data_IF_445585932833
#
_entry.id   IF_445585932833
#
_cell.length_a   1.000
_cell.length_b   1.000
_cell.length_c   1.000
_cell.angle_alpha   90.00
_cell.angle_beta   90.00
_cell.angle_gamma   90.00
#
_symmetry.space_group_name_H-M   'P 1'
#
loop_
_entity.id
_entity.type
_entity.pdbx_description
1 polymer ?
#
# COMPACT_ATOMS: atom_id res chain seq x y z
N UNK A 1 49.69 -7.75 70.83
CA UNK A 1 50.55 -7.14 69.55
C UNK A 1 49.72 -6.77 68.97
N UNK A 2 49.52 -5.57 68.36
CA UNK A 2 48.71 -4.73 67.11
C UNK A 2 48.10 -4.96 66.57
N UNK A 3 46.70 -4.10 66.49
CA UNK A 3 46.35 -2.65 66.21
C UNK A 3 45.65 -2.18 64.78
N UNK A 4 44.00 -2.57 64.46
CA UNK A 4 43.53 -1.74 64.02
C UNK A 4 43.36 -2.07 62.13
N UNK A 5 42.45 -1.39 61.71
CA UNK A 5 41.38 -0.85 61.84
C UNK A 5 40.06 -1.35 60.63
N UNK A 6 39.14 -0.69 61.17
CA UNK A 6 37.59 0.17 60.81
C UNK A 6 37.63 0.76 59.79
N UNK A 7 37.19 0.59 58.16
CA UNK A 7 36.22 1.87 57.53
C UNK A 7 35.07 1.58 57.10
N UNK A 8 34.03 2.27 58.07
CA UNK A 8 32.73 2.15 57.27
C UNK A 8 33.09 3.75 56.22
N UNK A 9 32.56 3.62 54.84
CA UNK A 9 32.77 4.82 54.18
C UNK A 9 31.11 4.83 53.33
N UNK A 10 30.10 5.38 54.14
CA UNK A 10 28.84 5.60 53.10
C UNK A 10 29.57 7.30 52.49
N UNK A 11 29.52 7.15 51.37
CA UNK A 11 28.90 8.11 49.86
C UNK A 11 29.23 8.03 48.72
N UNK A 12 28.12 7.78 48.25
CA UNK A 12 27.16 8.49 47.12
C UNK A 12 27.35 8.58 45.63
N UNK A 13 26.47 8.52 44.64
CA UNK A 13 26.46 8.11 43.71
C UNK A 13 27.03 9.21 42.84
N UNK A 14 27.39 8.34 41.37
CA UNK A 14 27.82 8.56 40.18
C UNK A 14 27.32 7.71 39.46
N UNK A 15 25.85 8.42 38.94
CA UNK A 15 25.11 7.89 37.61
C UNK A 15 26.09 7.65 36.65
N UNK A 16 26.42 6.48 35.88
CA UNK A 16 27.57 6.10 34.82
C UNK A 16 26.20 5.47 33.63
N UNK A 17 25.57 6.48 33.08
CA UNK A 17 25.08 5.53 31.65
C UNK A 17 25.24 4.76 31.20
N UNK A 18 24.38 3.25 31.76
CA UNK A 18 24.92 2.23 31.06
C UNK A 18 24.59 1.59 30.20
N UNK A 19 23.71 2.60 28.94
CA UNK A 19 23.57 2.22 27.61
C UNK A 19 24.32 1.26 26.49
N UNK A 20 25.75 1.92 26.63
CA UNK A 20 26.59 0.63 25.93
C UNK A 20 27.16 -0.35 26.17
N UNK A 21 26.64 -1.04 27.69
CA UNK A 21 27.34 -2.11 28.00
C UNK A 21 26.46 -3.14 28.11
N UNK A 22 25.20 -3.47 27.69
CA UNK A 22 24.30 -4.79 27.28
C UNK A 22 24.76 -5.33 25.87
N UNK A 23 24.92 -4.60 25.20
CA UNK A 23 24.98 -4.95 23.84
C UNK A 23 26.55 -5.52 23.66
N UNK A 24 27.37 -5.31 24.65
CA UNK A 24 28.87 -6.07 24.68
C UNK A 24 29.07 -7.31 25.54
N UNK A 25 27.48 -7.68 26.49
CA UNK A 25 27.02 -8.77 26.64
C UNK A 25 26.14 -9.79 26.31
N UNK A 26 26.38 -9.70 24.81
CA UNK A 26 25.03 -10.40 24.18
C UNK A 26 23.84 -10.59 24.55
N UNK A 27 23.06 -9.34 24.75
CA UNK A 27 21.92 -9.16 25.29
C UNK A 27 22.02 -7.83 23.92
N UNK A 28 21.00 -8.30 22.60
CA UNK A 28 20.15 -7.43 21.42
C UNK A 28 19.01 -7.70 21.82
N UNK A 29 18.69 -6.73 22.00
CA UNK A 29 16.93 -7.06 22.39
C UNK A 29 16.05 -7.26 21.09
N UNK A 30 15.97 -8.37 21.27
CA UNK A 30 15.27 -8.85 20.00
C UNK A 30 13.60 -8.37 20.11
N UNK A 31 13.23 -8.33 18.96
CA UNK A 31 12.00 -7.74 18.72
C UNK A 31 11.09 -8.79 19.54
N UNK A 32 10.21 -8.44 19.98
CA UNK A 32 8.89 -9.27 20.60
C UNK A 32 7.73 -9.99 19.34
N UNK A 33 8.34 -9.34 17.96
CA UNK A 33 7.53 -9.87 16.68
C UNK A 33 8.39 -10.69 15.76
N UNK A 34 7.98 -11.92 15.73
CA UNK A 34 8.48 -12.66 14.73
C UNK A 34 7.37 -12.81 13.89
N UNK A 35 8.62 -12.63 12.62
CA UNK A 35 8.34 -12.68 11.44
C UNK A 35 7.81 -13.92 10.88
N UNK A 36 6.65 -14.25 10.02
CA UNK A 36 6.90 -15.58 9.64
C UNK A 36 8.09 -15.69 8.59
N UNK A 37 8.45 -16.59 8.60
CA UNK A 37 9.61 -16.85 7.71
C UNK A 37 9.86 -16.87 6.43
N UNK A 38 10.92 -16.50 5.90
CA UNK A 38 11.23 -16.03 4.54
C UNK A 38 11.28 -17.65 3.54
N UNK A 39 10.33 -17.53 3.21
CA UNK A 39 9.90 -18.63 1.65
C UNK A 39 11.69 -19.01 1.45
N UNK A 40 12.52 -20.25 1.24
CA UNK A 40 13.38 -20.36 0.63
C UNK A 40 13.05 -20.45 -1.12
N UNK A 41 14.21 -20.46 -2.34
CA UNK A 41 13.86 -20.32 -3.19
C UNK A 41 12.60 -19.93 -4.50
N UNK A 42 12.34 -18.69 -3.41
CA UNK A 42 11.22 -17.93 -4.00
C UNK A 42 11.13 -17.26 -5.72
N UNK A 43 10.00 -17.36 -6.01
CA UNK A 43 10.58 -17.10 -7.68
C UNK A 43 10.08 -15.90 -8.06
N UNK A 44 10.72 -15.03 -9.45
CA UNK A 44 10.43 -13.77 -9.42
C UNK A 44 8.94 -13.89 -10.00
N UNK A 45 8.37 -13.83 -9.10
CA UNK A 45 6.83 -13.82 -9.60
C UNK A 45 6.05 -13.78 -8.57
N UNK A 46 4.53 -13.64 -8.23
CA UNK A 46 3.66 -13.31 -7.07
C UNK A 46 3.53 -14.68 -6.69
N UNK A 47 3.64 -15.18 -5.41
CA UNK A 47 3.97 -16.44 -4.99
C UNK A 47 3.02 -16.42 -3.48
N UNK A 48 3.05 -17.64 -3.19
CA UNK A 48 2.04 -17.86 -1.66
C UNK A 48 3.46 -17.27 -0.52
N UNK A 49 3.27 -16.69 0.15
CA UNK A 49 4.01 -16.31 1.79
C UNK A 49 4.06 -17.52 2.62
N UNK A 50 4.69 -17.32 3.45
CA UNK A 50 4.73 -18.46 4.31
C UNK A 50 3.72 -18.15 5.39
N UNK A 51 3.01 -17.01 5.65
CA UNK A 51 1.76 -16.80 6.41
C UNK A 51 1.36 -15.74 5.89
N UNK A 52 -0.33 -15.72 6.90
CA UNK A 52 -0.60 -14.34 6.26
C UNK A 52 -1.42 -13.31 8.09
N UNK A 53 -1.69 -12.68 7.84
CA UNK A 53 -2.18 -11.76 9.25
C UNK A 53 -3.38 -10.94 8.94
N UNK A 54 -4.11 -11.22 9.77
CA UNK A 54 -5.50 -10.24 9.65
C UNK A 54 -5.12 -8.59 10.12
N UNK A 55 -6.14 -8.16 10.36
CA UNK A 55 -6.27 -6.58 10.88
C UNK A 55 -6.99 -6.26 11.70
N UNK A 56 -7.00 -5.20 12.24
CA UNK A 56 -8.24 -4.60 12.82
C UNK A 56 -7.84 -2.65 12.28
N UNK A 57 -9.37 -2.48 12.49
CA UNK A 57 -9.92 -1.25 12.08
C UNK A 57 -9.70 -0.12 13.41
N UNK A 58 -9.07 1.05 13.38
CA UNK A 58 -8.76 1.51 14.03
C UNK A 58 -10.28 3.15 14.17
N UNK A 59 -9.96 3.22 13.04
CA UNK A 59 -11.25 4.28 12.77
C UNK A 59 -11.18 4.70 11.16
N UNK A 60 -12.27 5.63 10.85
CA UNK A 60 -12.32 6.55 9.76
C UNK A 60 -12.55 7.11 9.99
N UNK A 61 -12.17 8.66 8.85
CA UNK A 61 -12.54 10.09 8.74
C UNK A 61 -12.97 10.19 7.28
N UNK A 62 -13.58 11.69 6.85
CA UNK A 62 -14.04 12.36 5.55
C UNK A 62 -13.93 13.39 5.45
N UNK A 63 -13.07 13.89 4.87
CA UNK A 63 -13.05 15.81 4.32
C UNK A 63 -13.58 15.58 3.05
N UNK A 64 -14.98 16.29 2.40
CA UNK A 64 -14.99 16.49 1.05
C UNK A 64 -15.77 14.88 0.70
N UNK A 65 -14.51 15.58 -0.65
CA UNK A 65 -14.84 13.56 -1.43
C UNK A 65 -13.67 12.68 -1.23
N UNK A 66 -12.58 13.05 0.26
CA UNK A 66 -11.83 12.16 0.48
C UNK A 66 -12.12 11.73 1.80
N UNK A 67 -12.32 10.19 2.06
CA UNK A 67 -12.01 9.21 2.70
C UNK A 67 -10.78 8.47 3.42
N UNK A 68 -10.80 8.59 4.56
CA UNK A 68 -9.60 7.67 5.18
C UNK A 68 -10.19 6.43 6.24
N UNK A 69 -9.47 5.28 6.16
CA UNK A 69 -9.10 4.45 7.07
C UNK A 69 -8.24 4.03 7.42
N UNK A 70 -7.89 3.93 8.95
CA UNK A 70 -6.89 3.95 9.65
C UNK A 70 -7.21 2.50 10.62
N UNK A 71 -5.93 1.44 9.61
CA UNK A 71 -6.30 0.11 10.28
C UNK A 71 -5.00 -0.36 10.53
N UNK A 72 -4.67 -1.29 11.32
CA UNK A 72 -3.15 -1.60 12.01
C UNK A 72 -2.92 -3.47 11.91
N UNK A 73 -1.58 -4.08 11.90
CA UNK A 73 -1.60 -5.05 12.30
C UNK A 73 -0.41 -5.29 13.14
N UNK A 74 0.37 -6.59 13.18
CA UNK A 74 1.62 -6.37 13.73
C UNK A 74 2.64 -6.33 12.83
N UNK A 75 3.71 -5.24 13.36
CA UNK A 75 4.75 -4.94 12.61
C UNK A 75 5.48 -6.54 12.04
N UNK A 76 5.80 -6.03 10.98
CA UNK A 76 6.29 -7.17 9.71
C UNK A 76 7.06 -6.06 9.12
N UNK A 77 7.94 -7.21 8.24
CA UNK A 77 9.12 -6.96 7.54
C UNK A 77 8.36 -6.49 6.10
N UNK A 78 8.90 -5.40 5.39
CA UNK A 78 9.15 -5.20 3.66
C UNK A 78 10.05 -4.58 2.96
N UNK A 79 10.00 -4.39 1.79
CA UNK A 79 10.69 -4.20 0.42
C UNK A 79 10.45 -2.40 0.04
N UNK A 80 11.34 -2.09 -0.19
CA UNK A 80 11.08 -0.55 -0.76
C UNK A 80 12.00 -1.06 -2.42
N UNK A 81 11.20 -0.36 -3.39
CA UNK A 81 11.87 -0.84 -4.37
C UNK A 81 12.76 0.25 -4.49
N UNK A 82 13.97 -0.60 -5.33
CA UNK A 82 14.89 0.36 -5.50
C UNK A 82 16.03 -0.56 -6.13
N UNK A 83 17.37 0.09 -6.57
CA UNK A 83 18.86 -0.96 -6.89
C UNK A 83 18.97 -0.93 -5.53
N UNK A 84 19.09 -2.68 -5.80
CA UNK A 84 19.40 -3.39 -4.19
C UNK A 84 18.03 -3.82 -3.50
N UNK A 85 17.35 -3.10 -3.69
CA UNK A 85 16.23 -3.81 -3.28
C UNK A 85 16.33 -3.78 -1.41
N UNK A 86 15.71 -2.52 -0.49
CA UNK A 86 16.05 -2.16 0.60
C UNK A 86 14.59 -2.78 1.32
N UNK A 87 15.59 -4.03 2.07
CA UNK A 87 14.53 -4.60 3.30
C UNK A 87 14.53 -4.09 4.64
N UNK A 88 13.13 -3.72 4.64
CA UNK A 88 12.74 -2.87 5.90
C UNK A 88 12.48 -4.40 6.62
N UNK A 89 13.57 -4.48 8.12
CA UNK A 89 13.14 -5.35 9.37
C UNK A 89 12.13 -4.65 10.23
N UNK A 90 11.63 -5.83 10.80
CA UNK A 90 10.74 -4.69 12.38
C UNK A 90 12.22 -4.69 13.50
N UNK A 91 11.74 -3.05 14.08
CA UNK A 91 12.64 -2.77 14.65
C UNK A 91 12.03 -3.54 16.42
N UNK A 92 13.22 -3.39 17.39
CA UNK A 92 12.31 -4.21 18.62
C UNK A 92 11.56 -2.78 18.99
N UNK A 93 11.70 -1.89 18.78
CA UNK A 93 10.75 -0.69 19.36
C UNK A 93 9.40 -0.18 18.40
N UNK A 94 8.90 -0.88 17.83
CA UNK A 94 8.02 -1.47 16.85
C UNK A 94 6.41 -1.56 17.59
N UNK A 95 5.59 -0.89 17.94
CA UNK A 95 4.43 -1.18 18.37
C UNK A 95 3.86 -1.81 17.51
N UNK A 96 3.48 -1.27 16.13
CA UNK A 96 1.89 -2.12 14.96
C UNK A 96 2.39 -1.55 13.67
N UNK A 97 2.15 -2.29 12.62
CA UNK A 97 2.28 -1.67 11.08
C UNK A 97 0.89 -0.68 10.99
N UNK A 98 0.96 0.24 11.21
CA UNK A 98 -0.26 1.13 10.72
C UNK A 98 -0.30 1.69 9.37
N UNK A 99 -1.62 1.09 8.94
CA UNK A 99 -2.00 1.36 7.45
C UNK A 99 -2.85 2.38 7.40
N UNK A 100 -2.91 3.02 6.40
CA UNK A 100 -3.76 3.78 5.48
C UNK A 100 -4.23 3.39 4.09
N UNK A 101 -5.60 3.44 4.40
CA UNK A 101 -6.42 3.37 2.67
C UNK A 101 -7.25 4.48 2.87
N UNK A 102 -7.05 5.40 1.50
CA UNK A 102 -7.34 6.73 0.97
C UNK A 102 -8.22 6.62 -0.17
N UNK A 103 -9.82 6.89 -0.21
CA UNK A 103 -10.79 6.39 -1.45
C UNK A 103 -11.21 8.06 -1.56
N UNK A 104 -12.00 7.76 -2.85
CA UNK A 104 -13.12 9.18 -3.56
C UNK A 104 -14.39 8.37 -2.97
N UNK A 105 -14.79 9.41 -2.30
CA UNK A 105 -16.07 8.64 -1.89
C UNK A 105 -17.33 8.40 -2.68
N UNK A 106 -17.45 9.03 -3.61
CA UNK A 106 -18.64 8.89 -4.76
C UNK A 106 -18.35 8.07 -5.79
N UNK A 107 -17.09 7.25 -6.22
CA UNK A 107 -16.94 6.57 -6.85
C UNK A 107 -16.31 5.20 -6.13
N UNK A 108 -16.26 5.25 -4.78
CA UNK A 108 -15.39 4.11 -4.33
C UNK A 108 -14.33 3.50 -4.50
N UNK A 109 -13.31 4.84 -5.56
CA UNK A 109 -12.23 4.29 -5.87
C UNK A 109 -10.86 4.30 -5.06
N UNK A 110 -10.00 3.91 -4.82
CA UNK A 110 -8.83 3.88 -3.73
C UNK A 110 -7.97 4.44 -4.40
N UNK A 111 -7.26 5.86 -3.90
CA UNK A 111 -6.49 6.87 -4.58
C UNK A 111 -4.95 6.92 -4.33
N UNK A 112 -4.48 6.11 -5.29
CA UNK A 112 -3.06 6.73 -5.39
C UNK A 112 -2.29 8.44 -5.62
N UNK A 113 -2.52 8.55 -4.34
CA UNK A 113 -2.00 10.13 -3.52
C UNK A 113 -0.91 10.15 -2.56
N UNK A 114 -0.23 11.49 -2.74
CA UNK A 114 0.64 11.76 -1.79
C UNK A 114 -0.23 11.66 -0.08
N UNK A 115 0.90 11.02 0.86
CA UNK A 115 0.03 10.77 2.13
C UNK A 115 0.95 11.38 2.80
N UNK A 116 0.34 12.29 4.14
CA UNK A 116 1.18 12.65 5.32
C UNK A 116 1.02 12.00 6.25
N UNK A 117 1.50 11.86 7.52
CA UNK A 117 0.47 11.66 8.70
C UNK A 117 1.34 12.12 9.87
N UNK A 118 0.75 12.63 11.10
CA UNK A 118 1.70 12.76 12.06
C UNK A 118 0.72 11.38 13.27
N UNK A 119 1.61 10.81 14.49
CA UNK A 119 0.98 10.89 15.41
C UNK A 119 1.11 11.58 16.62
N UNK A 120 -0.47 11.61 17.41
CA UNK A 120 -0.35 13.13 18.30
C UNK A 120 -0.83 12.15 19.58
N UNK A 121 -0.24 12.42 20.95
CA UNK A 121 -0.89 12.41 22.01
C UNK A 121 -0.87 13.55 22.60
N UNK A 122 -2.07 13.89 23.54
CA UNK A 122 -2.77 15.01 23.91
C UNK A 122 -2.41 16.27 23.03
N UNK A 123 -2.66 15.86 21.82
CA UNK A 123 -2.32 17.08 20.90
C UNK A 123 -0.78 17.29 20.00
N UNK A 124 0.46 16.67 21.04
CA UNK A 124 1.49 16.78 20.79
C UNK A 124 2.05 15.77 19.98
N UNK A 125 2.87 16.10 18.40
CA UNK A 125 3.28 14.78 18.01
C UNK A 125 4.22 14.25 18.80
N UNK A 126 4.38 12.86 18.35
CA UNK A 126 5.20 11.83 19.27
C UNK A 126 6.04 11.83 18.74
N UNK A 127 7.49 11.51 19.13
CA UNK A 127 9.13 11.34 18.65
C UNK A 127 9.05 9.67 17.53
N UNK A 128 9.96 9.53 16.95
CA UNK A 128 10.27 8.40 16.63
C UNK A 128 9.06 7.85 15.17
N UNK A 129 8.14 8.82 15.04
CA UNK A 129 7.31 8.45 14.26
C UNK A 129 7.60 9.09 12.59
N UNK A 130 7.80 8.23 11.87
CA UNK A 130 8.01 8.96 9.68
C UNK A 130 6.79 9.49 9.61
N UNK A 131 6.97 10.93 8.92
CA UNK A 131 5.71 11.54 8.65
C UNK A 131 5.35 11.33 7.21
N UNK A 132 5.71 10.30 6.41
CA UNK A 132 5.40 9.91 5.56
C UNK A 132 5.41 8.26 5.11
N UNK A 133 4.44 7.64 5.14
CA UNK A 133 4.36 6.15 4.78
C UNK A 133 4.78 5.87 3.88
N UNK A 134 4.88 4.26 3.44
CA UNK A 134 5.08 4.06 2.18
C UNK A 134 4.23 3.88 1.58
N UNK A 135 3.29 4.08 0.49
CA UNK A 135 2.97 3.38 -0.60
C UNK A 135 3.59 2.06 -0.67
N UNK A 136 2.13 0.69 -0.59
CA UNK A 136 2.70 -0.66 -0.48
C UNK A 136 1.70 -1.31 -1.25
N UNK A 137 2.09 -2.58 -1.60
CA UNK A 137 1.18 -3.68 -1.66
C UNK A 137 1.25 -4.83 -1.02
N UNK A 138 -0.08 -5.40 -0.71
CA UNK A 138 -0.18 -6.64 0.09
C UNK A 138 -1.21 -7.67 -0.59
N UNK A 139 -1.00 -8.46 -0.86
CA UNK A 139 -2.13 -9.69 -1.32
C UNK A 139 -3.39 -9.80 -0.90
N UNK A 140 -3.05 -9.78 0.64
CA UNK A 140 -4.73 -9.29 1.51
C UNK A 140 -5.23 -7.92 1.31
N UNK A 141 -4.47 -6.98 1.94
CA UNK A 141 -4.70 -5.76 1.84
C UNK A 141 -4.89 -4.80 0.26
N UNK A 142 -4.12 -5.28 -0.72
CA UNK A 142 -4.03 -4.38 -1.78
C UNK A 142 -3.37 -3.43 -1.77
N UNK A 143 -3.49 -2.24 -2.98
CA UNK A 143 -2.67 -1.23 -2.74
C UNK A 143 -3.09 -0.18 -1.32
N UNK A 144 -1.96 0.41 -0.31
CA UNK A 144 -2.29 0.65 0.97
C UNK A 144 -1.38 1.92 1.15
N UNK A 145 -1.51 2.52 1.86
CA UNK A 145 -0.07 3.26 2.78
C UNK A 145 0.14 2.70 3.93
N UNK A 146 1.61 2.45 4.59
CA UNK A 146 2.05 2.10 6.08
C UNK A 146 3.37 2.04 6.24
N UNK A 147 3.73 1.82 7.23
CA UNK A 147 4.63 1.67 8.14
C UNK A 147 5.18 1.28 9.55
N UNK A 148 6.05 0.76 9.81
CA UNK A 148 5.86 0.10 11.24
C UNK A 148 6.37 1.64 12.32
N UNK A 149 5.49 1.36 13.46
CA UNK A 149 5.25 2.70 13.97
C UNK A 149 5.98 2.41 15.82
N UNK A 150 6.74 2.48 16.54
CA UNK A 150 7.20 2.97 17.74
C UNK A 150 5.87 3.80 18.51
N UNK A 151 5.06 3.41 19.38
CA UNK A 151 4.21 3.43 20.38
C UNK A 151 4.75 3.82 21.57
N UNK A 152 4.68 4.50 22.28
CA UNK A 152 5.83 4.88 23.72
C UNK A 152 5.25 3.98 24.48
N UNK A 153 3.44 4.13 25.22
CA UNK A 153 3.03 3.62 26.15
C UNK A 153 1.74 2.95 25.27
N UNK A 154 0.96 2.32 26.19
CA UNK A 154 -0.95 1.93 26.00
C UNK A 154 -1.31 3.23 25.94
N UNK A 155 -2.39 3.55 25.39
CA UNK A 155 -3.55 4.62 25.65
C UNK A 155 -3.95 5.49 24.80
N UNK A 156 -4.17 6.44 24.73
CA UNK A 156 -5.19 7.55 23.36
C UNK A 156 -4.07 8.54 22.94
N UNK A 157 -4.76 7.90 21.43
CA UNK A 157 -3.90 8.36 20.29
C UNK A 157 -4.62 8.88 19.02
N UNK A 158 -4.08 10.08 18.47
CA UNK A 158 -4.62 10.61 17.16
C UNK A 158 -3.57 10.41 15.93
N UNK A 159 -4.07 9.75 14.67
CA UNK A 159 -3.22 10.11 13.77
C UNK A 159 -4.22 11.28 12.93
N UNK A 160 -3.54 12.23 12.51
CA UNK A 160 -3.53 13.07 11.77
C UNK A 160 -3.10 13.15 10.23
N UNK A 161 -3.71 12.92 9.43
CA UNK A 161 -3.43 12.69 7.94
C UNK A 161 -3.52 13.72 7.02
N UNK A 162 -2.24 14.21 6.03
CA UNK A 162 -2.70 15.20 5.59
C UNK A 162 -2.55 14.20 3.60
N UNK A 163 -3.83 14.50 3.11
CA UNK A 163 -4.33 13.82 1.53
C UNK A 163 -3.89 14.86 0.44
N UNK A 164 -2.83 14.79 0.02
CA UNK A 164 -2.35 15.34 -1.01
C UNK A 164 -3.70 15.60 -2.51
N UNK A 165 -3.59 16.26 -3.22
CA UNK A 165 -4.56 16.58 -4.47
C UNK A 165 -4.19 15.03 -5.26
N UNK A 166 -5.05 14.76 -6.13
CA UNK A 166 -4.60 13.54 -7.12
C UNK A 166 -3.52 14.33 -8.20
N UNK A 167 -3.04 13.77 -8.15
CA UNK A 167 -1.61 14.19 -9.64
C UNK A 167 -1.93 13.77 -10.66
N UNK A 168 -2.57 12.29 -10.60
CA UNK A 168 -2.91 11.61 -12.23
C UNK A 168 -4.19 12.64 -12.74
N UNK A 169 -4.13 12.21 -14.31
CA UNK A 169 -5.59 12.54 -15.03
C UNK A 169 -6.47 12.28 -14.67
N UNK A 170 -7.59 13.44 -14.17
CA UNK A 170 -8.46 12.83 -13.95
C UNK A 170 -9.72 13.14 -15.31
N UNK A 171 -10.51 12.17 -14.77
CA UNK A 171 -11.43 11.79 -16.15
C UNK A 171 -12.70 11.26 -15.73
N UNK A 172 -13.96 11.56 -16.48
CA UNK A 172 -15.40 10.98 -15.92
C UNK A 172 -15.82 11.69 -14.78
N UNK A 173 -15.94 11.20 -13.49
CA UNK A 173 -16.56 11.87 -11.91
C UNK A 173 -15.63 12.54 -11.53
N UNK A 174 -14.30 12.63 -11.78
CA UNK A 174 -12.79 12.66 -11.34
C UNK A 174 -12.82 14.17 -11.81
N UNK A 175 -13.60 14.52 -12.84
CA UNK A 175 -13.01 16.26 -13.40
C UNK A 175 -13.45 17.52 -12.26
N UNK A 176 -12.27 17.71 -12.41
CA UNK A 176 -12.50 18.90 -11.70
C UNK A 176 -12.53 19.04 -10.06
N UNK A 177 -12.31 17.75 -9.43
CA UNK A 177 -12.44 17.23 -8.04
C UNK A 177 -11.19 17.07 -7.51
N UNK A 178 -10.75 16.83 -6.42
CA UNK A 178 -9.88 16.34 -5.93
C UNK A 178 -8.53 16.92 -6.14
N UNK A 179 -8.80 18.55 -6.00
CA UNK A 179 -7.59 18.99 -6.93
C UNK A 179 -6.95 19.82 -5.47
N UNK A 180 -7.38 19.61 -4.31
CA UNK A 180 -7.10 20.47 -2.74
C UNK A 180 -6.56 19.39 -2.06
N UNK A 181 -5.93 19.76 -0.86
CA UNK A 181 -5.56 18.60 -0.02
C UNK A 181 -6.10 18.79 1.24
N UNK A 182 -6.55 17.70 1.78
CA UNK A 182 -7.42 17.35 2.90
C UNK A 182 -6.56 16.99 4.07
N UNK A 183 -7.37 17.29 5.18
CA UNK A 183 -6.45 16.95 6.43
C UNK A 183 -8.17 15.93 7.22
N UNK A 184 -7.53 14.68 7.49
CA UNK A 184 -8.42 13.81 8.18
C UNK A 184 -7.60 13.70 9.57
N UNK A 185 -8.06 13.55 10.44
CA UNK A 185 -8.19 12.80 12.29
C UNK A 185 -8.85 11.71 12.56
N UNK A 186 -8.22 10.22 13.20
CA UNK A 186 -8.75 9.42 13.52
C UNK A 186 -8.41 9.39 14.81
N UNK A 187 -9.01 9.52 16.37
CA UNK A 187 -8.56 9.26 17.11
C UNK A 187 -8.82 7.32 17.48
N UNK A 188 -7.86 7.50 18.22
CA UNK A 188 -7.43 5.83 18.28
C UNK A 188 -6.98 5.39 19.93
N UNK A 189 -7.33 3.94 20.32
CA UNK A 189 -7.03 4.08 21.41
C UNK A 189 -5.72 2.79 21.23
N UNK A 190 -4.53 2.54 21.55
CA UNK A 190 -4.13 1.90 21.48
C UNK A 190 -4.08 0.61 22.59
N UNK A 191 -3.62 -0.43 22.94
CA UNK A 191 -3.57 -1.58 23.63
C UNK A 191 -2.51 -2.79 23.26
N UNK A 192 -1.48 -2.97 24.14
CA UNK A 192 -0.87 -3.95 23.30
C UNK A 192 -1.39 -5.14 23.37
N UNK A 193 -2.19 -5.45 23.84
CA UNK A 193 -3.18 -6.62 23.53
C UNK A 193 -3.79 -6.64 22.48
N UNK A 194 -4.17 -5.72 21.69
CA UNK A 194 -5.41 -5.97 20.91
C UNK A 194 -4.14 -6.29 19.44
N UNK A 195 -2.95 -5.71 19.22
CA UNK A 195 -1.95 -6.41 18.61
C UNK A 195 -1.23 -7.48 18.52
N UNK A 196 -1.46 -7.85 19.76
CA UNK A 196 -0.70 -9.28 20.02
C UNK A 196 -2.27 -10.81 19.73
N UNK A 197 -3.11 -10.27 19.83
CA UNK A 197 -4.28 -10.74 19.53
C UNK A 197 -4.95 -11.19 17.94
N UNK A 198 -4.19 -9.96 17.15
CA UNK A 198 -4.35 -10.11 15.49
C UNK A 198 -3.75 -11.76 15.22
N UNK A 199 -4.73 -12.28 14.65
CA UNK A 199 -4.37 -13.83 14.21
C UNK A 199 -3.51 -14.04 12.93
N UNK A 200 -2.85 -14.85 12.96
CA UNK A 200 -1.52 -14.92 12.26
C UNK A 200 -2.01 -16.59 11.24
N UNK A 201 -2.06 -16.76 10.72
CA UNK A 201 -2.07 -18.63 10.05
C UNK A 201 -0.76 -18.55 9.14
N UNK A 202 -0.22 -19.40 9.36
CA UNK A 202 0.62 -20.40 8.65
C UNK A 202 0.35 -21.26 7.37
N UNK A 203 0.63 -20.61 6.70
CA UNK A 203 0.63 -21.42 5.12
C UNK A 203 1.43 -22.70 4.98
N UNK A 204 0.58 -23.78 4.85
CA UNK A 204 1.10 -24.97 4.53
C UNK A 204 2.53 -24.91 3.68
N UNK A 205 3.33 -25.82 4.48
CA UNK A 205 5.09 -25.65 3.67
C UNK A 205 4.86 -26.10 2.54
N UNK A 206 3.96 -26.66 2.14
CA UNK A 206 4.32 -27.54 0.17
C UNK A 206 3.59 -26.23 -0.57
N UNK A 207 2.96 -25.25 -0.06
CA UNK A 207 2.26 -24.53 -0.61
C UNK A 207 3.07 -23.25 -0.68
N UNK A 208 4.00 -23.05 -0.40
CA UNK A 208 5.04 -21.82 0.31
C UNK A 208 5.72 -21.57 -1.35
N UNK A 209 5.62 -20.47 -1.66
CA UNK A 209 6.70 -20.61 -2.89
C UNK A 209 5.98 -20.74 -3.95
N UNK A 210 4.82 -21.43 -3.94
CA UNK A 210 4.08 -21.73 -5.22
C UNK A 210 3.33 -20.18 -5.85
N UNK A 211 3.40 -19.92 -7.16
CA UNK A 211 2.90 -18.81 -8.26
C UNK A 211 1.30 -18.82 -7.78
N UNK A 212 0.92 -18.29 -6.59
CA UNK A 212 -0.39 -17.95 -6.42
C UNK A 212 -0.68 -16.58 -5.42
N UNK A 213 -1.97 -16.02 -4.64
CA UNK A 213 -1.82 -15.23 -3.85
C UNK A 213 -3.09 -15.66 -3.20
N UNK A 214 -2.87 -14.45 -1.83
CA UNK A 214 -3.83 -15.07 -0.80
C UNK A 214 -5.43 -14.03 -1.35
N UNK A 215 -6.58 -14.46 -1.37
CA UNK A 215 -7.65 -13.46 -1.00
C UNK A 215 -7.31 -12.16 -0.88
N UNK A 216 -7.95 -11.44 -1.39
CA UNK A 216 -8.25 -10.02 -0.72
C UNK A 216 -9.13 -9.96 0.54
N UNK A 217 -8.74 -9.47 1.35
CA UNK A 217 -9.79 -9.02 2.33
C UNK A 217 -11.20 -8.45 2.44
N UNK A 218 -12.32 -9.14 2.40
CA UNK A 218 -13.71 -8.31 2.74
C UNK A 218 -13.67 -7.77 4.00
N UNK A 219 -13.90 -6.05 3.78
CA UNK A 219 -14.29 -5.40 4.90
C UNK A 219 -15.46 -5.28 5.38
N UNK A 220 -15.84 -6.19 5.29
CA UNK A 220 -17.54 -6.35 5.68
C UNK A 220 -18.18 -7.49 6.54
N UNK A 221 -17.04 -8.26 7.20
CA UNK A 221 -17.91 -9.34 8.23
C UNK A 221 -17.46 -10.06 9.74
N UNK A 222 -16.33 -9.03 10.07
CA UNK A 222 -16.43 -9.11 11.38
C UNK A 222 -17.21 -8.48 12.48
N UNK A 223 -18.55 -8.76 12.70
CA UNK A 223 -19.23 -8.66 13.94
C UNK A 223 -18.64 -9.45 14.69
N UNK A 224 -17.15 -9.02 15.43
CA UNK A 224 -17.02 -9.52 16.73
C UNK A 224 -17.71 -8.64 17.37
N UNK A 225 -18.67 -8.99 18.28
CA UNK A 225 -19.24 -9.25 19.30
C UNK A 225 -18.85 -8.61 20.79
N UNK A 226 -18.78 -7.28 20.14
CA UNK A 226 -18.54 -6.24 21.71
C UNK A 226 -20.10 -5.27 22.33
N UNK A 227 -21.23 -5.82 22.45
CA UNK A 227 -22.19 -4.79 23.12
C UNK A 227 -21.56 -4.45 24.20
N UNK A 228 -20.99 -2.87 23.87
CA UNK A 228 -20.74 -2.04 24.83
C UNK A 228 -21.14 -1.00 24.54
N UNK A 229 -22.03 -0.33 24.34
CA UNK A 229 -23.04 0.77 24.97
C UNK A 229 -22.16 1.65 25.14
N UNK A 230 -21.37 2.14 24.29
CA UNK A 230 -20.84 3.61 24.65
C UNK A 230 -21.22 4.85 23.75
N UNK A 231 -22.30 5.66 24.10
CA UNK A 231 -22.97 6.46 24.33
C UNK A 231 -21.69 7.77 24.40
N UNK A 232 -21.03 8.11 23.38
CA UNK A 232 -20.06 9.47 23.84
C UNK A 232 -20.20 9.75 22.21
N UNK A 233 -20.00 11.48 22.03
CA UNK A 233 -20.39 12.53 20.79
C UNK A 233 -19.02 12.24 19.99
N UNK A 234 -19.21 12.02 19.04
CA UNK A 234 -18.31 12.85 17.60
C UNK A 234 -19.05 12.38 16.68
N UNK A 235 -18.57 13.75 15.91
CA UNK A 235 -20.20 13.48 14.94
C UNK A 235 -19.22 12.74 13.00
N UNK A 236 -19.13 11.11 13.38
CA UNK A 236 -18.86 11.17 11.59
C UNK A 236 -18.82 9.55 11.40
N UNK A 237 -19.95 9.01 11.85
CA UNK A 237 -20.65 7.09 11.49
C UNK A 237 -20.91 7.14 10.23
N UNK A 238 -20.60 7.84 8.98
CA UNK A 238 -21.57 8.20 7.76
C UNK A 238 -20.31 7.08 6.58
N UNK A 239 -19.11 6.97 6.94
CA UNK A 239 -18.05 6.74 6.01
C UNK A 239 -18.14 4.79 6.52
N UNK A 240 -18.24 4.20 4.84
CA UNK A 240 -18.62 3.13 5.21
C UNK A 240 -17.09 2.62 5.08
N UNK A 241 -17.09 0.93 5.19
CA UNK A 241 -15.54 0.14 5.45
C UNK A 241 -14.66 0.86 3.92
N UNK A 242 -13.55 0.66 4.03
CA UNK A 242 -12.98 1.05 2.51
C UNK A 242 -12.90 0.23 1.29
N UNK A 243 -13.16 0.37 0.46
CA UNK A 243 -13.06 -0.47 -1.22
C UNK A 243 -11.68 -1.12 -0.66
N UNK A 244 -11.53 -1.92 -1.42
CA UNK A 244 -10.38 -2.80 -2.32
C UNK A 244 -9.93 -1.70 -3.06
N UNK A 245 -8.71 -2.30 -3.66
CA UNK A 245 -8.06 -1.56 -4.88
C UNK A 245 -7.83 -2.10 -5.80
N UNK A 246 -8.91 -3.21 -6.03
CA UNK A 246 -9.34 -3.57 -7.11
C UNK A 246 -9.59 -3.12 -8.20
N UNK A 247 -8.98 -3.00 -9.38
CA UNK A 247 -9.79 -2.41 -10.50
C UNK A 247 -11.37 -2.94 -11.48
N UNK A 248 -11.99 -2.42 -12.00
CA UNK A 248 -13.52 -2.88 -12.41
C UNK A 248 -12.73 -4.06 -13.42
N UNK A 249 -13.87 -4.87 -13.73
CA UNK A 249 -13.59 -5.65 -14.86
C UNK A 249 -13.65 -5.49 -15.87
N UNK A 250 -12.29 -6.24 -16.54
CA UNK A 250 -11.76 -5.56 -17.70
C UNK A 250 -12.74 -6.18 -19.26
N UNK A 251 -13.43 -6.86 -19.16
CA UNK A 251 -14.64 -7.59 -19.82
C UNK A 251 -15.47 -6.46 -19.61
N UNK A 252 -16.05 -5.75 -18.48
CA UNK A 252 -16.98 -4.82 -18.30
C UNK A 252 -16.90 -3.16 -18.50
N UNK A 253 -15.54 -3.16 -18.81
CA UNK A 253 -14.79 -1.65 -19.13
C UNK A 253 -15.68 -1.29 -21.05
N UNK A 254 -15.64 0.03 -21.21
CA UNK A 254 -16.66 0.32 -21.93
C UNK A 254 -15.75 0.78 -23.16
N UNK A 255 -15.60 0.29 -24.54
CA UNK A 255 -14.70 -0.06 -25.30
C UNK A 255 -14.24 -0.95 -26.00
N UNK A 256 -13.35 -1.37 -27.09
CA UNK A 256 -13.13 -2.85 -27.38
C UNK A 256 -11.62 -3.18 -26.90
N UNK A 257 -11.79 -4.31 -26.29
CA UNK A 257 -10.70 -4.85 -25.00
C UNK A 257 -9.61 -5.81 -26.38
N UNK A 258 -8.48 -5.40 -26.48
CA UNK A 258 -7.87 -5.41 -27.35
C UNK A 258 -7.00 -7.07 -26.47
N UNK A 259 -6.62 -7.30 -25.38
CA UNK A 259 -6.57 -8.11 -24.94
C UNK A 259 -5.99 -7.89 -23.51
N UNK A 260 -5.67 -8.86 -23.11
CA UNK A 260 -4.37 -9.41 -21.84
C UNK A 260 -2.76 -10.06 -21.86
N UNK A 261 -1.73 -8.85 -21.78
CA UNK A 261 -0.52 -10.02 -22.01
C UNK A 261 0.01 -9.59 -20.50
N UNK A 262 1.41 -10.00 -20.37
CA UNK A 262 2.01 -10.23 -19.11
C UNK A 262 3.10 -10.01 -19.73
N UNK A 263 3.22 -9.60 -18.62
CA UNK A 263 5.21 -9.13 -18.23
C UNK A 263 5.62 -8.76 -16.85
N UNK A 264 6.57 -8.79 -16.27
CA UNK A 264 6.96 -8.37 -14.83
C UNK A 264 6.00 -9.42 -13.69
N UNK A 265 5.08 -10.48 -14.60
CA UNK A 265 4.13 -11.00 -13.59
C UNK A 265 2.95 -10.21 -13.68
N UNK A 266 2.70 -8.93 -13.82
CA UNK A 266 1.64 -8.19 -14.24
C UNK A 266 0.32 -8.58 -15.43
N UNK A 267 -0.29 -8.36 -15.05
CA UNK A 267 -1.41 -8.64 -15.85
C UNK A 267 -1.94 -7.02 -16.52
N UNK A 268 -1.41 -6.70 -18.20
CA UNK A 268 -1.39 -5.63 -18.95
C UNK A 268 -2.36 -5.78 -20.18
N UNK A 269 -3.60 -5.12 -19.76
CA UNK A 269 -4.75 -5.43 -20.39
C UNK A 269 -4.75 -3.98 -21.48
N UNK A 270 -5.08 -3.98 -22.42
CA UNK A 270 -5.27 -2.68 -23.42
C UNK A 270 -6.99 -2.63 -23.79
N UNK A 271 -7.36 -1.62 -23.44
CA UNK A 271 -8.99 -1.21 -24.02
C UNK A 271 -9.01 -0.13 -24.95
N UNK A 272 -9.57 -0.24 -25.86
CA UNK A 272 -10.11 1.43 -27.46
C UNK A 272 -11.18 1.35 -27.31
N UNK A 273 -11.18 2.79 -27.14
CA UNK A 273 -12.59 3.57 -26.46
C UNK A 273 -13.03 5.10 -27.52
N UNK A 274 -14.22 4.89 -27.95
CA UNK A 274 -14.09 6.22 -29.12
C UNK A 274 -14.50 7.36 -28.38
N UNK A 275 -13.81 7.31 -26.68
CA UNK A 275 -14.52 8.74 -25.82
C UNK A 275 -13.45 9.22 -26.00
N UNK A 276 -14.02 11.12 -26.01
CA UNK A 276 -12.95 12.29 -25.70
C UNK A 276 -12.47 12.10 -24.41
N UNK A 277 -12.17 11.36 -24.04
CA UNK A 277 -11.23 11.33 -22.33
C UNK A 277 -10.17 11.49 -22.67
N UNK A 278 -9.36 11.33 -22.98
CA UNK A 278 -7.97 12.04 -23.16
C UNK A 278 -7.80 12.89 -23.89
N UNK A 279 -8.40 13.31 -25.34
CA UNK A 279 -8.29 14.19 -26.07
C UNK A 279 -9.62 14.47 -27.30
N UNK A 280 -9.30 15.95 -27.58
CA UNK A 280 -10.30 16.46 -28.42
C UNK A 280 -9.61 15.35 -30.07
N UNK A 281 -10.25 13.63 -29.86
CA UNK A 281 -9.76 13.09 -30.79
C UNK A 281 -10.43 11.76 -30.74
N UNK A 282 -10.84 11.06 -31.20
CA UNK A 282 -12.33 10.10 -31.69
C UNK A 282 -11.81 8.59 -31.10
N UNK A 283 -10.79 8.67 -30.50
CA UNK A 283 -10.03 7.37 -30.04
C UNK A 283 -8.77 7.39 -28.78
N UNK A 284 -9.34 6.77 -28.08
CA UNK A 284 -8.53 6.89 -26.47
C UNK A 284 -7.91 5.02 -26.21
N UNK A 285 -6.74 5.21 -26.08
CA UNK A 285 -6.08 4.18 -25.44
C UNK A 285 -5.92 3.93 -23.98
N UNK A 286 -6.74 3.06 -22.88
CA UNK A 286 -6.65 2.79 -21.54
C UNK A 286 -5.68 1.30 -21.39
N UNK A 287 -4.55 1.27 -20.69
CA UNK A 287 -3.63 0.40 -20.52
C UNK A 287 -4.12 0.16 -18.99
N UNK A 288 -4.29 -0.74 -18.60
CA UNK A 288 -4.72 -1.25 -16.71
C UNK A 288 -3.18 -2.70 -16.73
N UNK A 289 -1.96 -2.00 -16.02
CA UNK A 289 -1.58 -2.70 -15.24
C UNK A 289 -2.06 -3.19 -14.35
N UNK A 290 -2.03 -4.76 -13.89
CA UNK A 290 -2.71 -4.68 -12.24
C UNK A 290 -1.86 -6.46 -11.81
N UNK A 291 -2.25 -6.55 -10.66
CA UNK A 291 -1.98 -7.89 -10.34
C UNK A 291 -2.74 -9.01 -10.53
N UNK A 292 -1.36 -10.45 -10.79
CA UNK A 292 -1.55 -11.54 -11.84
C UNK A 292 -3.34 -12.25 -11.15
N UNK A 293 -3.80 -11.94 -9.50
CA UNK A 293 -4.27 -12.91 -8.86
C UNK A 293 -5.67 -12.09 -8.66
N UNK A 294 -5.27 -10.90 -8.33
CA UNK A 294 -6.42 -9.91 -7.16
C UNK A 294 -6.89 -8.90 -8.12
N UNK A 295 -6.39 -8.40 -9.22
CA UNK A 295 -6.48 -7.28 -9.87
C UNK A 295 -5.82 -6.06 -9.33
N UNK A 296 -5.58 -5.77 -8.34
CA UNK A 296 -5.03 -5.00 -7.35
C UNK A 296 -4.39 -4.05 -8.58
N UNK A 297 -4.60 -2.42 -7.93
CA UNK A 297 -3.99 -1.46 -9.09
C UNK A 297 -2.53 -1.64 -9.01
N UNK A 298 -2.01 -1.09 -10.20
CA UNK A 298 -0.32 -0.60 -9.88
C UNK A 298 0.26 0.39 -10.33
N UNK A 299 0.26 1.42 -8.96
CA UNK A 299 -0.07 3.17 -9.66
C UNK A 299 1.84 3.04 -9.34
N UNK A 300 1.84 4.84 -10.08
CA UNK A 300 3.32 4.78 -9.93
C UNK A 300 4.44 4.12 -10.53
N UNK A 301 3.85 3.69 -11.94
CA UNK A 301 4.01 3.08 -12.60
C UNK A 301 4.40 4.31 -13.71
N UNK A 302 5.17 4.07 -15.06
CA UNK A 302 5.23 4.86 -15.88
C UNK A 302 5.63 3.97 -17.18
N UNK A 303 4.67 4.65 -18.64
CA UNK A 303 4.17 3.59 -19.69
C UNK A 303 4.67 4.32 -20.95
N UNK A 304 4.95 3.71 -21.74
CA UNK A 304 4.76 4.12 -23.02
C UNK A 304 4.45 3.62 -24.01
N UNK A 305 4.00 3.89 -25.54
CA UNK A 305 3.62 3.17 -26.33
C UNK A 305 4.14 3.55 -27.83
N UNK A 306 3.81 2.50 -28.50
CA UNK A 306 4.32 2.59 -30.01
C UNK A 306 3.26 2.10 -30.81
N UNK A 307 2.72 2.71 -31.79
CA UNK A 307 1.92 1.63 -32.98
C UNK A 307 2.57 1.46 -34.17
N UNK A 308 2.20 0.68 -34.51
CA UNK A 308 2.66 0.09 -35.98
C UNK A 308 2.21 0.18 -36.70
N UNK A 309 2.65 0.68 -38.24
CA UNK A 309 1.20 0.03 -39.40
C UNK A 309 2.35 -0.14 -40.44
N UNK A 310 1.72 -1.63 -40.90
CA UNK A 310 2.78 -2.10 -42.08
C UNK A 310 4.47 -2.04 -41.72
N UNK A 311 4.35 -2.16 -40.20
CA UNK A 311 6.30 -2.26 -40.04
C UNK A 311 6.48 -0.57 -39.98
N UNK A 312 6.06 0.51 -40.45
CA UNK A 312 6.25 1.50 -39.77
C UNK A 312 5.30 2.12 -38.30
N UNK A 313 5.96 2.78 -37.61
CA UNK A 313 5.71 3.41 -36.36
C UNK A 313 4.99 4.94 -37.07
N UNK A 314 3.97 4.94 -36.89
CA UNK A 314 2.81 5.72 -36.95
C UNK A 314 2.08 7.13 -36.17
N UNK A 315 2.72 6.23 -34.67
CA UNK A 315 2.24 7.00 -33.02
C UNK A 315 3.42 6.76 -31.94
N UNK A 316 3.73 7.44 -31.30
CA UNK A 316 4.68 7.33 -30.29
C UNK A 316 4.82 8.20 -29.13
N UNK A 317 4.64 7.65 -28.15
CA UNK A 317 3.83 8.50 -26.85
C UNK A 317 4.00 7.96 -25.31
N UNK A 318 4.41 8.58 -24.21
CA UNK A 318 3.90 8.32 -22.99
C UNK A 318 2.08 8.12 -22.62
N UNK A 319 2.15 7.36 -21.36
CA UNK A 319 0.74 7.13 -21.31
C UNK A 319 0.49 8.15 -19.73
N UNK A 320 -0.31 8.64 -19.68
CA UNK A 320 -0.69 9.61 -18.21
C UNK A 320 -1.04 8.32 -17.60
N UNK A 321 -1.10 8.19 -16.03
CA UNK A 321 -1.70 8.21 -15.19
C UNK A 321 -2.96 8.83 -14.76
N UNK A 322 -4.53 7.90 -15.20
CA UNK A 322 -5.56 8.40 -14.58
C UNK A 322 -6.39 7.65 -13.89
N UNK A 323 -7.45 8.70 -13.22
CA UNK A 323 -8.47 7.77 -12.45
C UNK A 323 -10.08 8.73 -13.49
N UNK A 324 -10.38 7.36 -13.46
CA UNK A 324 -11.86 7.60 -13.87
C UNK A 324 -12.48 6.44 -13.59
N UNK A 325 -14.22 6.81 -13.31
CA UNK A 325 -15.63 6.51 -12.83
C UNK A 325 -15.64 4.77 -13.53
N UNK A 326 -15.45 5.04 -14.41
CA UNK A 326 -15.34 3.50 -15.37
C UNK A 326 -14.74 2.56 -15.30
N UNK A 327 -13.46 3.42 -15.37
CA UNK A 327 -12.62 2.69 -15.95
C UNK A 327 -11.01 2.47 -14.63
N UNK A 328 -11.64 2.75 -13.29
CA UNK A 328 -10.72 2.74 -12.30
C UNK A 328 -8.87 3.81 -12.50
N UNK A 329 -8.58 2.90 -11.79
CA UNK A 329 -6.68 3.38 -12.38
C UNK A 329 -6.35 2.69 -13.21
N UNK A 330 -5.86 3.14 -14.41
CA UNK A 330 -5.32 2.84 -15.67
C UNK A 330 -4.08 3.95 -16.04
N UNK A 331 -3.58 3.64 -17.12
CA UNK A 331 -2.34 5.02 -17.86
C UNK A 331 -2.97 4.87 -19.54
N UNK A 332 -3.31 6.22 -19.86
CA UNK A 332 -4.19 6.48 -21.01
C UNK A 332 -3.53 7.70 -22.28
N UNK A 333 -3.88 7.97 -23.11
CA UNK A 333 -3.50 8.57 -24.23
C UNK A 333 -4.60 8.76 -25.28
N UNK A 334 -4.48 9.67 -25.84
CA UNK A 334 -5.38 10.23 -26.50
C UNK A 334 -5.02 9.68 -28.33
N UNK A 335 -5.20 9.00 -28.78
CA UNK A 335 -4.99 8.84 -30.46
C UNK A 335 -6.13 9.28 -32.00
N UNK A 336 -5.13 9.74 -32.92
CA UNK A 336 -6.05 10.61 -33.82
C UNK A 336 -6.76 9.49 -34.76
N UNK A 337 -6.35 8.02 -34.70
CA UNK A 337 -6.72 7.14 -35.50
C UNK A 337 -6.12 5.57 -35.41
N UNK A 338 -6.75 4.59 -35.25
CA UNK A 338 -6.39 3.38 -35.13
C UNK A 338 -7.19 2.34 -36.39
N UNK A 339 -6.26 1.67 -36.77
CA UNK A 339 -6.61 0.84 -38.56
C UNK A 339 -6.58 -0.54 -37.75
N UNK A 340 -7.34 -1.35 -38.94
CA UNK A 340 -7.19 -2.60 -38.51
C UNK A 340 -5.94 -3.40 -38.97
N UNK A 341 -4.83 -3.82 -38.60
CA UNK A 341 -3.90 -4.63 -38.87
C UNK A 341 -2.48 -3.66 -38.10
N UNK A 342 -2.78 -2.38 -37.41
CA UNK A 342 -2.04 -1.98 -36.39
C UNK A 342 -1.64 -2.57 -34.88
N UNK A 343 -0.69 -2.80 -35.24
CA UNK A 343 0.27 -3.25 -33.71
C UNK A 343 0.66 -1.89 -32.60
N UNK A 344 -0.01 -2.67 -31.54
CA UNK A 344 0.13 -1.56 -30.67
C UNK A 344 1.31 -2.35 -29.60
N UNK A 345 2.47 -2.01 -29.09
CA UNK A 345 3.62 -2.24 -28.25
C UNK A 345 3.36 -1.00 -27.14
N UNK A 346 3.30 -1.61 -25.88
CA UNK A 346 3.49 -1.07 -24.85
C UNK A 346 4.22 -1.50 -23.92
N UNK A 347 5.79 -0.64 -23.55
CA UNK A 347 6.71 -0.20 -22.61
C UNK A 347 6.46 -0.25 -21.24
N UNK A 348 6.95 -0.54 -20.09
CA UNK A 348 6.68 -0.04 -18.72
C UNK A 348 8.26 0.47 -18.56
N UNK A 349 8.83 1.49 -18.44
CA UNK A 349 9.78 2.42 -18.25
C UNK A 349 10.21 2.02 -17.16
N UNK A 350 9.41 2.49 -16.33
CA UNK A 350 9.73 2.22 -14.46
C UNK A 350 8.78 1.85 -14.21
N UNK A 351 9.09 1.08 -13.32
CA UNK A 351 8.03 -0.75 -12.44
C UNK A 351 7.50 0.33 -11.62
N UNK A 352 6.41 -0.42 -10.98
CA UNK A 352 5.16 0.32 -9.48
C UNK A 352 6.58 0.93 -8.66
N UNK A 353 6.55 1.38 -8.53
CA UNK A 353 7.22 2.49 -7.17
C UNK A 353 6.35 2.43 -5.69
N UNK A 354 5.87 1.35 -5.71
CA UNK A 354 5.57 0.76 -4.25
C UNK A 354 6.48 -0.30 -3.30
N UNK A 355 6.20 0.16 -2.45
CA UNK A 355 6.83 -1.40 -1.46
C UNK A 355 5.81 -2.21 -1.49
N UNK A 356 6.69 -3.71 -1.07
CA UNK A 356 6.13 -4.59 -0.78
C UNK A 356 6.43 -5.47 0.02
N UNK A 357 5.11 -6.12 0.47
CA UNK A 357 4.71 -7.16 1.35
C UNK A 357 5.47 -8.71 0.89
N UNK A 358 5.31 -9.77 1.52
CA UNK A 358 5.80 -10.96 2.02
C UNK A 358 4.66 -11.67 0.61
N UNK A 359 5.39 -12.43 -0.58
CA UNK A 359 4.81 -12.86 -1.76
C UNK A 359 4.64 -11.59 -2.67
N UNK A 360 4.96 -10.77 -3.09
CA UNK A 360 4.85 -9.62 -4.26
C UNK A 360 6.54 -9.14 -4.06
N UNK A 361 6.98 -9.36 -3.24
CA UNK A 361 8.50 -8.86 -3.04
C UNK A 361 9.63 -9.57 -4.20
N UNK A 362 9.21 -10.33 -4.85
CA UNK A 362 10.31 -10.21 -6.05
C UNK A 362 9.42 -10.14 -7.54
N UNK A 363 8.23 -9.83 -7.34
CA UNK A 363 7.78 -9.20 -8.71
C UNK A 363 7.77 -8.11 -8.99
N UNK A 364 7.26 -7.84 -10.49
CA UNK A 364 6.63 -6.20 -10.70
C UNK A 364 8.26 -5.26 -10.93
N UNK A 365 9.36 -6.32 -11.04
CA UNK A 365 10.65 -5.57 -11.53
C UNK A 365 11.18 -5.16 -13.07
N UNK A 366 11.23 -6.41 -13.92
CA UNK A 366 11.70 -6.86 -15.38
C UNK A 366 10.42 -6.69 -16.24
N UNK A 367 10.40 -6.16 -16.92
CA UNK A 367 9.20 -6.08 -17.74
C UNK A 367 9.35 -6.04 -19.29
N UNK A 368 8.98 -6.90 -20.18
CA UNK A 368 9.20 -7.54 -21.64
C UNK A 368 8.21 -6.02 -22.37
N UNK A 369 8.24 -5.92 -22.98
CA UNK A 369 7.25 -5.29 -24.15
C UNK A 369 6.32 -5.95 -24.85
N UNK A 370 5.09 -5.23 -24.27
CA UNK A 370 3.98 -6.64 -24.82
C UNK A 370 3.40 -5.84 -25.62
N UNK A 371 2.47 -6.17 -26.80
CA UNK A 371 1.95 -6.06 -28.27
C UNK A 371 0.64 -6.61 -28.08
N UNK A 372 -0.79 -5.39 -28.57
CA UNK A 372 -1.74 -5.84 -29.18
C UNK A 372 -1.69 -5.63 -30.25
N UNK A 373 -2.83 -6.67 -31.43
CA UNK A 373 -3.34 -6.70 -32.59
C UNK A 373 -4.55 -5.48 -32.43
N UNK A 374 -4.75 -4.73 -33.53
CA UNK A 374 -6.18 -4.10 -33.64
C UNK A 374 -6.82 -4.78 -34.92
#
# INVERSE_FOLDING_TARGET
>A
MNRRGFLRGTAVAGGVATAGCLERLGFEEQSAWANPPIVEDRPDAVYLPAGSEMMDTYGRAADGDVALEVTYTIPHRFWIPGEGGSLVDVDPDDSLHLMLTVWDRETDTVLPVNVQYEILRDGDPIDGVGNSPWPMLAQRMGFHYGDNVPLPDEGSYTVRARVGPVDAVRTGAFEGRLDTTATLTVDFEYAESDVHDIEVELIDEERRGTRDALPLMEHGHHESGSETDHDDHSSDHDVGPAPTSRGPSIDDLPGDVLGTERSGDAKISAVVTDDDRYSDGSTSLAVCPRTPYNDVILPFTSLSVAIEREGTVVHEGTLSETLDDEFGHHYGTGLDRLESGDEITVSIDTPPQVSRHDGYETAFFDFEDVTYSV
#
